data_IF_541307312674
#
_entry.id   IF_541307312674
#
_cell.length_a   1.000
_cell.length_b   1.000
_cell.length_c   1.000
_cell.angle_alpha   90.00
_cell.angle_beta   90.00
_cell.angle_gamma   90.00
#
_symmetry.space_group_name_H-M   'P 1'
#
loop_
_entity.id
_entity.type
_entity.pdbx_description
1 polymer ?
#
# COMPACT_ATOMS: atom_id res chain seq x y z
N UNK A 1 -6.62 -13.14 -9.01
CA UNK A 1 -7.02 -11.54 -9.07
C UNK A 1 -8.03 -10.80 -8.59
N UNK A 2 -8.39 -9.92 -7.89
CA UNK A 2 -9.54 -9.46 -7.72
C UNK A 2 -10.14 -7.95 -8.37
N UNK A 3 -11.17 -7.82 -8.65
CA UNK A 3 -11.58 -6.78 -9.46
C UNK A 3 -11.40 -5.62 -8.68
N UNK A 4 -11.61 -4.19 -8.99
CA UNK A 4 -11.79 -3.30 -8.18
C UNK A 4 -13.17 -3.21 -7.30
N UNK A 5 -14.13 -4.05 -7.57
CA UNK A 5 -15.39 -3.90 -7.39
C UNK A 5 -14.98 -4.85 -5.76
N UNK A 6 -14.34 -5.28 -5.68
CA UNK A 6 -14.07 -6.97 -4.90
C UNK A 6 -13.14 -6.16 -4.08
N UNK A 7 -11.97 -5.13 -4.58
CA UNK A 7 -10.86 -4.79 -3.75
C UNK A 7 -11.64 -3.80 -2.58
N UNK A 8 -12.45 -2.77 -3.17
CA UNK A 8 -12.93 -1.80 -2.04
C UNK A 8 -14.61 -2.58 -1.76
N UNK A 9 -14.64 -3.58 -1.47
CA UNK A 9 -15.20 -4.39 -0.44
C UNK A 9 -15.45 -3.75 0.51
N UNK A 10 -16.58 -3.11 1.30
CA UNK A 10 -16.22 -2.86 2.75
C UNK A 10 -15.84 -1.35 3.20
N UNK A 11 -15.12 -0.52 1.76
CA UNK A 11 -14.56 0.54 1.84
C UNK A 11 -15.65 1.88 1.14
N UNK A 12 -15.78 2.77 1.44
CA UNK A 12 -17.08 3.76 1.33
C UNK A 12 -16.24 4.50 0.34
N UNK A 13 -16.38 4.47 -1.23
CA UNK A 13 -16.50 5.15 -2.15
C UNK A 13 -16.88 5.54 -3.19
N UNK A 14 -17.01 6.83 -4.15
CA UNK A 14 -17.56 6.77 -5.36
C UNK A 14 -17.14 6.38 -6.50
N UNK A 15 -17.53 6.02 -7.70
CA UNK A 15 -16.87 5.76 -9.16
C UNK A 15 -17.61 7.06 -9.85
N UNK A 16 -16.35 7.98 -10.35
CA UNK A 16 -16.53 9.30 -11.30
C UNK A 16 -16.85 8.90 -12.66
N UNK A 17 -16.22 7.95 -12.88
CA UNK A 17 -15.98 7.52 -14.37
C UNK A 17 -15.59 6.36 -14.37
N UNK A 18 -15.81 5.75 -15.72
CA UNK A 18 -14.90 4.17 -16.15
C UNK A 18 -15.43 3.13 -15.50
N UNK A 19 -15.11 2.32 -15.57
CA UNK A 19 -15.41 0.42 -15.05
C UNK A 19 -14.82 0.32 -13.89
N UNK A 20 -15.32 -0.33 -12.97
CA UNK A 20 -14.86 -0.95 -11.52
C UNK A 20 -14.76 -2.70 -12.03
N UNK A 21 -15.18 -3.10 -13.17
CA UNK A 21 -14.97 -4.57 -12.96
C UNK A 21 -13.69 -4.71 -13.46
N UNK A 22 -12.83 -4.09 -13.56
CA UNK A 22 -11.31 -4.19 -14.12
C UNK A 22 -10.45 -4.21 -12.76
N UNK A 23 -9.74 -5.24 -12.80
CA UNK A 23 -8.66 -6.14 -12.82
C UNK A 23 -7.01 -5.63 -12.45
N UNK A 24 -7.11 -4.46 -11.68
CA UNK A 24 -5.35 -3.95 -11.30
C UNK A 24 -4.58 -5.39 -11.60
N UNK A 25 -3.06 -4.59 -12.07
CA UNK A 25 -2.13 -5.75 -11.96
C UNK A 25 -0.99 -5.40 -10.90
N UNK A 26 -0.72 -4.03 -9.86
CA UNK A 26 -0.48 -3.93 -8.97
C UNK A 26 -1.19 -2.21 -8.57
N UNK A 27 -0.56 -2.23 -7.00
CA UNK A 27 -1.45 -1.18 -6.83
C UNK A 27 -0.10 -0.11 -6.77
N UNK A 28 -0.16 1.80 -6.76
CA UNK A 28 1.49 2.34 -6.71
C UNK A 28 0.89 3.68 -6.32
N UNK A 29 1.81 4.41 -5.71
CA UNK A 29 1.50 6.00 -5.30
C UNK A 29 2.87 6.62 -5.99
N UNK A 30 3.57 6.03 -6.15
CA UNK A 30 4.76 6.67 -7.13
C UNK A 30 4.23 6.85 -8.43
N UNK A 31 4.54 7.80 -9.21
CA UNK A 31 4.03 8.09 -10.92
C UNK A 31 5.32 7.75 -11.60
N UNK A 32 6.22 7.42 -10.92
CA UNK A 32 7.65 6.88 -11.75
C UNK A 32 6.94 5.35 -12.30
N UNK A 33 6.83 4.92 -11.08
CA UNK A 33 6.04 3.10 -11.27
C UNK A 33 4.78 2.74 -11.84
N UNK A 34 4.20 3.98 -12.02
CA UNK A 34 2.42 3.75 -12.78
C UNK A 34 2.80 3.30 -14.62
N UNK A 35 2.29 2.84 -14.72
CA UNK A 35 1.93 1.98 -15.99
C UNK A 35 1.07 1.36 -16.29
N UNK A 36 0.74 1.13 -17.41
CA UNK A 36 -0.67 0.39 -17.59
C UNK A 36 -1.35 -0.71 -17.28
N UNK A 37 -2.37 -1.15 -16.62
CA UNK A 37 -3.10 -1.90 -15.98
C UNK A 37 -2.63 -1.63 -14.01
N UNK A 38 -1.50 -0.98 -13.80
CA UNK A 38 -1.41 0.02 -12.27
C UNK A 38 -3.06 0.67 -12.08
N UNK A 39 -3.28 0.79 -10.22
CA UNK A 39 -4.21 1.34 -9.69
C UNK A 39 -3.13 2.27 -9.21
N UNK A 40 -2.92 3.67 -9.64
CA UNK A 40 -2.30 5.12 -9.19
C UNK A 40 -3.48 5.60 -8.08
N UNK A 41 -2.89 5.81 -6.66
CA UNK A 41 -3.23 6.02 -5.60
C UNK A 41 -2.86 7.42 -5.54
N UNK A 42 -3.52 8.56 -5.31
CA UNK A 42 -2.91 10.03 -5.19
C UNK A 42 -2.82 10.44 -4.15
N UNK A 43 -1.60 10.03 -3.47
CA UNK A 43 -1.53 10.19 -1.93
C UNK A 43 -1.61 11.25 -1.69
N UNK A 44 -1.95 12.26 -0.46
CA UNK A 44 -1.85 13.30 0.40
C UNK A 44 -1.21 12.98 1.20
N UNK A 45 0.48 13.70 0.55
CA UNK A 45 1.52 13.66 1.85
C UNK A 45 1.58 15.14 2.43
N UNK A 46 2.93 15.05 3.34
CA UNK A 46 3.53 16.37 3.93
C UNK A 46 4.18 17.28 3.04
N UNK A 47 4.95 16.85 2.46
CA UNK A 47 5.71 17.57 1.48
C UNK A 47 4.96 17.67 0.11
N UNK A 48 4.33 16.48 -0.59
CA UNK A 48 3.99 16.49 -1.79
C UNK A 48 1.85 15.98 -2.03
N UNK A 49 1.68 16.19 -2.95
CA UNK A 49 0.62 15.99 -3.15
C UNK A 49 0.36 14.81 -4.55
N UNK A 50 -0.22 13.47 -4.08
CA UNK A 50 -0.50 12.58 -5.21
C UNK A 50 -0.95 13.12 -6.66
N UNK A 51 -2.19 13.97 -6.03
CA UNK A 51 -2.80 14.74 -7.09
C UNK A 51 -2.34 15.22 -8.19
N UNK A 52 -0.88 15.91 -7.90
CA UNK A 52 0.26 16.61 -8.84
C UNK A 52 0.27 15.84 -9.79
N UNK A 53 0.32 14.43 -9.64
CA UNK A 53 1.04 13.13 -10.07
C UNK A 53 0.30 12.92 -11.50
N UNK A 54 -1.15 13.33 -11.45
CA UNK A 54 -1.68 12.42 -12.34
C UNK A 54 -1.80 12.38 -13.51
N UNK A 55 -1.48 13.79 -14.18
CA UNK A 55 -0.86 13.85 -15.99
C UNK A 55 -0.16 12.88 -16.05
N UNK A 56 1.01 12.83 -15.27
CA UNK A 56 2.31 12.04 -15.44
C UNK A 56 1.69 10.51 -15.72
N UNK A 57 1.52 10.18 -14.70
CA UNK A 57 0.98 8.85 -13.88
C UNK A 57 -0.32 8.30 -15.73
N UNK A 58 -0.98 9.11 -15.77
CA UNK A 58 -1.82 8.32 -17.21
C UNK A 58 -0.92 8.84 -18.87
N UNK A 59 -0.19 9.72 -19.06
CA UNK A 59 1.04 9.83 -19.69
C UNK A 59 1.76 8.60 -19.92
N UNK A 60 1.94 7.47 -19.20
CA UNK A 60 2.80 6.40 -18.70
C UNK A 60 1.41 5.45 -19.21
N UNK A 61 0.50 5.59 -19.19
CA UNK A 61 -0.79 4.47 -19.91
C UNK A 61 -1.24 3.81 -18.85
N UNK A 62 -1.19 4.78 -17.49
CA UNK A 62 -1.86 4.46 -15.83
C UNK A 62 -3.64 4.18 -16.67
N UNK A 63 -4.29 3.68 -16.53
CA UNK A 63 -5.92 4.04 -16.18
C UNK A 63 -7.10 4.39 -15.17
N UNK A 64 -5.92 3.72 -14.18
CA UNK A 64 -6.81 3.34 -13.25
C UNK A 64 -6.44 4.23 -12.08
N UNK A 65 -7.00 5.21 -11.54
CA UNK A 65 -6.83 5.86 -10.42
C UNK A 65 -7.37 6.27 -9.00
N UNK A 66 -7.12 6.17 -7.78
CA UNK A 66 -7.89 6.62 -6.33
C UNK A 66 -7.30 7.66 -6.06
N UNK A 67 -7.91 8.84 -5.90
CA UNK A 67 -8.25 10.52 -5.42
C UNK A 67 -9.21 10.48 -4.35
N UNK A 68 -8.96 11.55 -3.44
CA UNK A 68 -9.12 12.31 -2.28
C UNK A 68 -10.54 13.65 -2.95
N UNK A 69 -10.10 14.31 -4.45
CA UNK A 69 -10.98 15.11 -4.82
C UNK A 69 -10.99 14.52 -6.27
N UNK A 70 -11.79 15.43 -7.28
CA UNK A 70 -11.95 15.57 -8.69
C UNK A 70 -10.66 15.46 -9.65
N UNK A 71 -10.42 14.95 -10.56
CA UNK A 71 -9.26 15.03 -11.32
C UNK A 71 -9.78 14.71 -12.59
N UNK A 72 -8.64 15.88 -13.32
CA UNK A 72 -9.18 15.41 -14.98
C UNK A 72 -8.66 15.06 -15.78
N UNK A 73 -9.46 13.61 -16.35
CA UNK A 73 -8.75 12.87 -17.12
C UNK A 73 -9.93 12.51 -18.31
N UNK A 74 -9.20 11.94 -19.71
CA UNK A 74 -9.47 11.09 -20.54
C UNK A 74 -10.85 10.34 -20.01
N UNK A 75 -11.90 9.82 -20.76
CA UNK A 75 -12.93 9.10 -20.55
C UNK A 75 -12.48 7.70 -20.55
N UNK A 76 -11.88 7.27 -21.22
CA UNK A 76 -10.98 5.78 -21.26
C UNK A 76 -10.30 5.88 -19.62
N UNK A 77 -10.29 6.76 -18.94
CA UNK A 77 -9.85 6.25 -17.32
C UNK A 77 -10.81 6.26 -16.50
N UNK A 78 -10.28 5.00 -15.13
CA UNK A 78 -11.47 4.98 -14.34
C UNK A 78 -10.65 5.40 -13.22
N UNK A 79 -12.14 6.70 -12.47
CA UNK A 79 -11.37 7.45 -11.59
C UNK A 79 -12.38 6.98 -10.19
N UNK A 80 -11.69 6.61 -9.02
CA UNK A 80 -12.23 6.25 -7.87
C UNK A 80 -12.08 7.11 -6.96
N UNK A 81 -13.06 8.03 -6.07
CA UNK A 81 -12.90 8.41 -5.22
C UNK A 81 -13.08 8.26 -3.65
N UNK A 82 -12.14 8.44 -2.80
CA UNK A 82 -12.55 8.52 -1.60
C UNK A 82 -12.12 9.36 -0.54
N UNK A 83 -12.41 9.34 0.85
CA UNK A 83 -12.13 10.76 1.60
C UNK A 83 -11.11 10.81 2.22
N UNK A 84 -10.23 9.67 2.21
CA UNK A 84 -8.56 9.05 2.47
C UNK A 84 -7.78 7.95 1.98
N UNK A 85 -7.04 8.95 1.05
CA UNK A 85 -6.28 7.94 0.42
C UNK A 85 -5.24 6.94 1.22
N UNK A 86 -4.91 7.14 2.23
CA UNK A 86 -4.00 6.28 2.71
C UNK A 86 -4.24 5.08 3.44
N UNK A 87 -5.93 5.69 4.56
CA UNK A 87 -6.99 4.46 4.71
C UNK A 87 -7.16 3.22 3.51
N UNK A 88 -7.56 3.86 2.29
CA UNK A 88 -8.13 3.38 1.35
C UNK A 88 -6.88 2.03 0.62
N UNK A 89 -5.76 3.28 0.81
CA UNK A 89 -4.18 2.49 -0.10
C UNK A 89 -4.58 1.23 1.07
N UNK A 90 -4.46 1.13 2.58
CA UNK A 90 -4.14 0.26 3.53
C UNK A 90 -4.70 -1.10 3.24
N UNK A 91 -6.67 -0.45 2.88
CA UNK A 91 -7.40 -1.71 2.85
C UNK A 91 -7.08 -2.04 1.83
N UNK A 92 -6.85 -1.27 0.21
CA UNK A 92 -6.84 -2.04 -0.58
C UNK A 92 -5.22 -3.01 -0.81
N UNK A 93 -4.60 -2.61 -0.29
CA UNK A 93 -3.48 -3.25 -0.63
C UNK A 93 -3.47 -4.98 0.55
N UNK A 94 -4.09 -4.71 2.12
CA UNK A 94 -4.68 -5.85 2.66
C UNK A 94 -5.88 -6.82 1.55
N UNK A 95 -6.57 -6.64 1.28
CA UNK A 95 -7.52 -7.10 -0.07
C UNK A 95 -6.90 -7.52 -1.17
N UNK A 96 -5.86 -6.83 -2.18
CA UNK A 96 -5.07 -7.38 -3.08
C UNK A 96 -3.97 -8.16 -3.10
N UNK A 97 -3.79 -8.21 -1.66
CA UNK A 97 -2.78 -9.50 -1.22
C UNK A 97 -3.09 -10.26 -0.05
N UNK A 98 -4.51 -10.59 -0.14
CA UNK A 98 -4.86 -11.61 0.18
C UNK A 98 -5.33 -11.48 1.58
N UNK A 99 -4.92 -10.87 2.46
CA UNK A 99 -5.28 -10.34 3.91
C UNK A 99 -4.14 -11.41 4.61
N UNK A 100 -2.52 -10.74 4.27
CA UNK A 100 -1.39 -11.73 5.05
C UNK A 100 -1.43 -11.72 6.43
N UNK A 101 -2.22 -10.38 6.80
CA UNK A 101 -2.06 -10.49 8.16
C UNK A 101 -2.53 -11.26 8.96
N UNK A 102 -3.90 -12.09 8.97
CA UNK A 102 -4.30 -12.76 9.29
C UNK A 102 -3.79 -14.20 9.27
N UNK A 103 -2.83 -14.16 8.78
CA UNK A 103 -2.15 -15.50 8.56
C UNK A 103 -0.88 -15.46 10.04
N UNK A 104 -0.72 -14.32 9.83
CA UNK A 104 0.32 -14.16 10.59
C UNK A 104 0.29 -14.34 12.64
N UNK A 105 1.13 -14.08 13.09
CA UNK A 105 1.48 -14.28 14.63
C UNK A 105 1.91 -13.34 14.71
N UNK A 106 1.80 -11.77 15.06
CA UNK A 106 1.55 -10.62 15.66
C UNK A 106 2.25 -10.55 16.68
N UNK A 107 3.62 -9.98 16.80
CA UNK A 107 3.56 -9.52 18.25
C UNK A 107 4.00 -7.94 18.48
N UNK A 108 3.52 -7.01 18.56
CA UNK A 108 3.82 -5.59 19.02
C UNK A 108 4.63 -5.62 20.03
N UNK A 109 5.32 -4.42 19.93
CA UNK A 109 6.42 -3.90 21.16
C UNK A 109 6.06 -2.50 21.49
N UNK A 110 5.96 -2.26 22.09
CA UNK A 110 5.75 -0.57 22.74
C UNK A 110 6.84 -0.19 24.31
N UNK A 111 7.16 1.15 23.80
CA UNK A 111 7.60 1.46 25.74
C UNK A 111 8.64 2.77 25.05
N UNK A 112 9.53 3.40 26.13
CA UNK A 112 9.91 4.62 25.72
C UNK A 112 11.35 3.86 24.90
N UNK A 113 11.81 3.04 25.66
CA UNK A 113 13.26 2.52 25.75
C UNK A 113 13.29 1.32 25.11
N UNK A 114 14.26 0.74 24.50
CA UNK A 114 14.79 -0.70 24.20
C UNK A 114 13.67 -1.30 23.36
N UNK A 115 12.38 -0.61 22.24
CA UNK A 115 11.93 -1.48 21.52
C UNK A 115 12.52 -2.29 20.06
N UNK A 116 13.61 -1.71 19.84
CA UNK A 116 14.28 -2.24 18.70
C UNK A 116 15.32 -3.57 19.53
N UNK A 117 16.02 -3.38 20.63
CA UNK A 117 16.39 -4.34 20.98
C UNK A 117 15.85 -5.50 21.08
N UNK A 118 14.69 -5.02 21.55
CA UNK A 118 14.06 -6.46 21.79
C UNK A 118 13.02 -6.86 21.11
N UNK A 119 12.55 -6.29 19.90
CA UNK A 119 12.23 -7.21 18.75
C UNK A 119 13.35 -7.82 17.78
N UNK A 120 14.60 -7.21 17.69
CA UNK A 120 15.55 -7.71 16.85
C UNK A 120 15.82 -9.30 18.33
N UNK A 121 16.04 -9.11 19.48
CA UNK A 121 16.11 -10.17 20.14
C UNK A 121 15.05 -11.66 19.87
N UNK A 122 13.65 -11.22 19.66
CA UNK A 122 12.90 -12.07 19.30
C UNK A 122 12.92 -12.61 18.28
N UNK A 123 13.35 -11.46 16.91
CA UNK A 123 13.39 -11.92 15.93
C UNK A 123 14.38 -13.33 15.31
N UNK A 124 15.55 -13.03 16.02
CA UNK A 124 16.70 -13.67 16.46
C UNK A 124 16.52 -15.20 16.79
N UNK A 125 15.80 -14.91 18.01
CA UNK A 125 14.73 -16.56 19.37
C UNK A 125 14.19 -17.10 17.93
N UNK A 126 13.54 -16.91 17.81
CA UNK A 126 12.02 -17.33 16.41
C UNK A 126 12.96 -17.61 15.26
N UNK A 127 13.63 -17.22 14.79
CA UNK A 127 14.28 -17.55 13.63
C UNK A 127 15.47 -18.78 14.41
N UNK A 128 15.97 -19.08 15.17
CA UNK A 128 17.02 -20.39 15.95
C UNK A 128 15.92 -21.68 15.99
N UNK A 129 14.63 -21.02 16.64
CA UNK A 129 13.64 -22.22 16.85
C UNK A 129 13.14 -22.42 15.65
N UNK A 130 13.47 -21.94 14.08
CA UNK A 130 12.87 -22.80 13.27
C UNK A 130 11.65 -22.05 12.66
N UNK A 131 11.04 -20.83 13.21
CA UNK A 131 10.09 -19.95 12.33
C UNK A 131 10.60 -19.13 11.61
N UNK A 132 10.08 -19.00 10.41
CA UNK A 132 9.77 -17.88 9.86
C UNK A 132 9.66 -16.81 9.76
N UNK A 133 10.31 -15.68 10.46
CA UNK A 133 10.08 -14.72 11.24
C UNK A 133 10.33 -13.25 10.58
N UNK A 134 9.65 -12.59 10.25
CA UNK A 134 9.53 -11.04 10.03
C UNK A 134 9.85 -10.06 11.19
N UNK A 135 10.39 -8.99 10.67
CA UNK A 135 10.82 -7.49 11.26
C UNK A 135 10.52 -6.77 11.06
N UNK A 136 9.86 -5.65 11.83
CA UNK A 136 9.68 -4.30 11.14
C UNK A 136 10.30 -3.09 12.75
N UNK A 137 11.10 -2.56 11.82
CA UNK A 137 11.61 -1.55 12.82
C UNK A 137 12.37 -0.71 12.24
N UNK A 138 12.30 1.02 13.50
CA UNK A 138 12.60 1.70 12.96
C UNK A 138 13.65 1.93 12.27
N UNK A 139 15.01 1.23 12.14
CA UNK A 139 16.20 0.64 11.82
C UNK A 139 16.20 0.09 10.82
N UNK A 140 15.95 -1.46 10.87
CA UNK A 140 15.92 -2.47 9.44
C UNK A 140 14.75 -2.92 9.80
N UNK A 141 14.09 -3.54 8.55
CA UNK A 141 12.88 -4.50 8.37
C UNK A 141 14.00 -5.92 7.68
N UNK A 142 13.38 -6.92 8.34
CA UNK A 142 14.13 -8.32 8.17
C UNK A 142 12.73 -9.31 7.97
N UNK A 143 13.25 -9.81 6.63
CA UNK A 143 12.40 -10.91 6.41
C UNK A 143 12.95 -12.21 5.80
N UNK A 144 12.96 -13.33 6.95
CA UNK A 144 13.97 -14.51 6.81
C UNK A 144 15.27 -13.98 7.30
N UNK A 145 16.33 -14.52 6.71
CA UNK A 145 17.58 -13.84 6.25
C UNK A 145 17.51 -12.45 5.23
N UNK A 146 16.43 -11.87 5.01
CA UNK A 146 16.68 -10.74 3.95
C UNK A 146 16.88 -9.51 4.70
N UNK A 147 17.79 -8.62 4.79
CA UNK A 147 17.32 -7.69 5.39
C UNK A 147 17.74 -6.02 5.02
N UNK A 148 16.44 -4.91 4.72
CA UNK A 148 16.63 -3.65 4.15
C UNK A 148 16.73 -2.89 5.37
N UNK A 149 17.14 -1.48 5.01
CA UNK A 149 17.38 -0.48 5.96
C UNK A 149 16.19 -0.11 5.88
N UNK A 150 15.36 0.46 6.97
CA UNK A 150 14.25 0.94 7.18
C UNK A 150 13.92 2.79 6.90
N UNK A 151 13.71 3.08 6.03
CA UNK A 151 13.48 4.55 5.41
C UNK A 151 12.21 5.47 6.44
N UNK A 152 11.43 4.32 6.70
CA UNK A 152 10.27 4.99 7.77
C UNK A 152 9.84 4.03 8.97
N UNK A 153 9.89 4.80 9.70
CA UNK A 153 8.80 3.96 11.31
C UNK A 153 7.89 2.70 10.84
N UNK A 154 7.19 3.07 9.65
CA UNK A 154 6.23 2.05 9.94
C UNK A 154 6.83 1.93 7.41
N UNK A 155 6.68 0.96 7.07
CA UNK A 155 6.59 1.09 5.36
C UNK A 155 5.03 1.10 4.94
N UNK A 156 5.48 1.68 4.00
CA UNK A 156 3.84 1.49 3.17
C UNK A 156 3.58 -0.10 2.87
N UNK A 157 2.41 0.07 2.54
CA UNK A 157 1.47 -1.17 2.59
C UNK A 157 1.70 -1.64 1.45
N UNK A 158 2.61 -0.85 0.27
CA UNK A 158 2.65 -1.46 -1.35
C UNK A 158 3.98 -1.28 -1.63
#
# INVERSE_FOLDING_TARGET
MNSLLQLFTGLQYSLLQGDQTITPTAIVFDSRKAETGTLFCCMVGTQTDGHAYVQQAYAKGCRLFLAEREIELPFDATIILVENTKMALAHLACAFYGHPSKELTLVGITGTNGKTTTATLLHDLFSQLGFYVGLISTVVNKIGMQATAATHTTPDPV
#
